data_IF_098046522633
#
_entry.id   IF_098046522633
#
_cell.length_a   1.000
_cell.length_b   1.000
_cell.length_c   1.000
_cell.angle_alpha   90.00
_cell.angle_beta   90.00
_cell.angle_gamma   90.00
#
_symmetry.space_group_name_H-M   'P 1'
#
loop_
_entity.id
_entity.type
_entity.pdbx_description
1 polymer ?
#
# COMPACT_ATOMS: atom_id res chain seq x y z
N UNK A 1 17.45 -15.45 -3.46
CA UNK A 1 17.23 -15.89 -2.19
C UNK A 1 15.96 -16.47 -1.99
N UNK A 2 15.70 -17.32 -1.50
CA UNK A 2 14.63 -18.47 -1.39
C UNK A 2 14.57 -18.89 -0.30
N UNK A 3 13.40 -18.20 0.53
CA UNK A 3 13.22 -18.38 2.43
C UNK A 3 12.42 -20.13 2.11
N UNK A 4 12.87 -21.79 2.83
CA UNK A 4 12.67 -22.74 2.39
C UNK A 4 11.43 -22.40 3.04
N UNK A 5 10.16 -22.44 2.51
CA UNK A 5 8.91 -22.64 3.35
C UNK A 5 7.85 -24.26 3.34
N UNK A 6 8.73 -25.17 2.67
CA UNK A 6 8.44 -26.45 2.24
C UNK A 6 7.75 -26.96 3.72
N UNK A 7 8.39 -26.88 5.08
CA UNK A 7 8.01 -27.45 6.51
C UNK A 7 6.94 -26.74 7.19
N UNK A 8 7.50 -24.74 7.37
CA UNK A 8 6.14 -24.76 7.65
C UNK A 8 6.07 -23.25 7.04
N UNK A 9 4.60 -22.96 6.58
CA UNK A 9 4.55 -21.71 5.82
C UNK A 9 4.95 -20.80 6.40
N UNK A 10 5.49 -20.04 5.68
CA UNK A 10 6.26 -18.30 6.09
C UNK A 10 4.52 -17.36 6.55
N UNK A 11 5.36 -17.05 7.44
CA UNK A 11 4.00 -15.60 8.08
C UNK A 11 5.23 -14.49 8.86
N UNK A 12 4.33 -12.94 8.51
CA UNK A 12 5.34 -12.06 9.09
C UNK A 12 5.64 -11.74 10.16
N UNK A 13 5.20 -12.98 10.73
CA UNK A 13 5.82 -13.21 12.58
C UNK A 13 7.20 -14.11 12.56
N UNK A 14 7.35 -14.65 11.31
CA UNK A 14 8.66 -15.67 11.16
C UNK A 14 9.94 -14.75 11.50
N UNK A 15 10.82 -15.10 12.15
CA UNK A 15 12.39 -14.99 12.77
C UNK A 15 13.36 -15.34 11.49
N UNK A 16 12.54 -16.42 10.70
CA UNK A 16 13.06 -16.76 8.97
C UNK A 16 13.40 -15.16 8.52
N UNK A 17 12.64 -13.91 8.31
CA UNK A 17 12.73 -12.93 7.58
C UNK A 17 13.95 -12.31 8.12
N UNK A 18 13.67 -12.19 8.93
CA UNK A 18 15.56 -11.25 10.10
C UNK A 18 16.43 -12.13 9.36
N UNK A 19 16.38 -13.25 9.92
CA UNK A 19 17.57 -14.10 9.13
C UNK A 19 17.87 -13.89 8.05
N UNK A 20 16.79 -14.09 7.04
CA UNK A 20 17.22 -14.27 5.40
C UNK A 20 17.72 -12.48 5.02
N UNK A 21 17.40 -11.72 5.83
CA UNK A 21 17.91 -10.02 5.85
C UNK A 21 19.16 -9.97 5.92
N UNK A 22 19.51 -10.75 7.31
CA UNK A 22 20.68 -9.92 7.49
C UNK A 22 22.31 -11.29 6.84
N UNK A 23 21.49 -12.45 6.80
CA UNK A 23 23.08 -13.14 5.93
C UNK A 23 22.96 -13.50 4.50
N UNK A 24 21.82 -12.48 4.37
CA UNK A 24 22.10 -11.78 2.69
C UNK A 24 22.22 -10.79 2.65
N UNK A 25 22.66 -9.61 3.16
CA UNK A 25 22.55 -8.15 3.40
C UNK A 25 21.17 -7.36 2.01
N UNK A 26 20.34 -7.96 2.91
CA UNK A 26 19.40 -7.75 1.92
C UNK A 26 19.10 -6.14 2.41
N UNK A 27 19.02 -5.52 1.20
CA UNK A 27 18.56 -4.34 1.02
C UNK A 27 17.01 -3.63 0.89
N UNK A 28 16.64 -4.84 0.28
CA UNK A 28 14.67 -4.42 0.05
C UNK A 28 14.22 -5.45 -0.21
N UNK A 29 12.94 -5.87 0.55
CA UNK A 29 12.22 -6.87 0.85
C UNK A 29 10.73 -6.22 0.33
N UNK A 30 10.14 -7.29 -0.64
CA UNK A 30 8.38 -7.36 -1.59
C UNK A 30 7.67 -8.29 -1.16
N UNK A 31 7.12 -8.04 -0.17
CA UNK A 31 5.88 -8.95 0.25
C UNK A 31 4.32 -8.53 -0.35
N UNK A 32 4.43 -9.61 -1.20
CA UNK A 32 2.72 -9.64 -2.16
C UNK A 32 2.36 -11.02 -2.74
N UNK A 33 0.35 -10.99 -1.99
CA UNK A 33 0.30 -10.03 -1.39
C UNK A 33 0.74 -10.07 -0.23
N UNK A 34 0.87 -8.89 0.54
CA UNK A 34 0.60 -8.86 2.49
C UNK A 34 -0.28 -10.03 3.13
N UNK A 35 -1.75 -9.88 2.53
CA UNK A 35 -2.75 -10.92 3.35
C UNK A 35 -1.84 -12.27 2.90
N UNK A 36 -1.38 -12.79 1.85
CA UNK A 36 -0.85 -14.37 2.29
C UNK A 36 0.10 -14.74 3.30
N UNK A 37 1.15 -13.34 3.91
CA UNK A 37 1.68 -13.65 5.05
C UNK A 37 1.20 -13.87 6.29
N UNK A 38 0.34 -12.66 6.72
CA UNK A 38 -0.32 -12.53 7.90
C UNK A 38 -0.32 -13.85 9.04
N UNK A 39 -0.62 -15.35 8.60
CA UNK A 39 -0.78 -16.17 9.58
C UNK A 39 -1.92 -16.43 9.84
N UNK A 40 -2.74 -17.31 9.81
CA UNK A 40 -3.82 -18.46 10.04
C UNK A 40 -4.84 -17.72 11.09
N UNK A 41 -3.54 -17.31 12.34
CA UNK A 41 -4.42 -17.04 13.49
C UNK A 41 -4.52 -15.21 13.96
N UNK A 42 -4.58 -15.04 12.95
CA UNK A 42 -4.18 -13.00 13.24
C UNK A 42 -5.49 -12.59 12.69
N UNK A 43 -6.56 -12.18 13.22
CA UNK A 43 -7.54 -11.16 12.43
C UNK A 43 -7.30 -10.28 11.66
N UNK A 44 -7.13 -9.75 11.01
CA UNK A 44 -6.80 -8.72 9.95
C UNK A 44 -7.22 -7.41 10.64
N UNK A 45 -8.71 -7.61 10.81
CA UNK A 45 -9.84 -6.56 11.61
C UNK A 45 -9.62 -5.94 12.72
N UNK A 46 -8.59 -7.04 13.80
CA UNK A 46 -8.16 -6.66 14.58
C UNK A 46 -6.96 -5.99 15.01
N UNK A 47 -6.92 -4.62 15.67
CA UNK A 47 -5.96 -3.77 15.52
C UNK A 47 -4.89 -4.59 16.71
N UNK A 48 -5.39 -5.12 17.27
CA UNK A 48 -4.27 -6.10 18.66
C UNK A 48 -4.17 -7.03 17.89
N UNK A 49 -4.19 -7.33 17.04
CA UNK A 49 -3.66 -8.44 16.98
C UNK A 49 -2.33 -8.60 15.36
N UNK A 50 -2.87 -7.44 14.46
CA UNK A 50 -1.94 -6.89 13.40
C UNK A 50 -1.05 -5.78 13.61
N UNK A 51 -1.18 -5.02 15.08
CA UNK A 51 0.05 -4.50 15.64
C UNK A 51 1.31 -4.87 15.36
N UNK A 52 1.55 -6.14 16.50
CA UNK A 52 2.79 -6.85 17.28
C UNK A 52 3.38 -7.24 15.87
N UNK A 53 2.82 -8.04 14.62
CA UNK A 53 3.32 -7.95 13.51
C UNK A 53 3.80 -7.02 12.40
N UNK A 54 3.47 -6.07 12.28
CA UNK A 54 3.82 -4.96 11.38
C UNK A 54 4.84 -4.53 12.34
N UNK A 55 4.65 -4.38 13.45
CA UNK A 55 5.89 -3.64 14.53
C UNK A 55 7.16 -4.44 14.24
N UNK A 56 6.87 -5.87 14.14
CA UNK A 56 7.90 -6.49 14.39
C UNK A 56 8.58 -6.65 12.64
N UNK A 57 7.98 -6.16 12.17
CA UNK A 57 8.48 -5.90 10.19
C UNK A 57 9.24 -4.29 10.61
N UNK A 58 8.64 -3.74 10.90
CA UNK A 58 9.31 -1.87 11.44
C UNK A 58 10.52 -2.14 12.18
N UNK A 59 10.71 -3.13 13.25
CA UNK A 59 12.13 -3.59 14.12
C UNK A 59 13.31 -4.09 12.97
N UNK A 60 12.64 -4.63 12.20
CA UNK A 60 13.38 -5.53 11.32
C UNK A 60 14.20 -4.39 10.31
N UNK A 61 13.03 -3.47 9.86
CA UNK A 61 13.39 -2.34 9.11
C UNK A 61 14.31 -1.50 9.58
N UNK A 62 14.15 -1.23 10.69
CA UNK A 62 15.45 -0.16 12.09
C UNK A 62 16.55 -0.85 12.23
N UNK A 63 16.43 -2.16 12.34
CA UNK A 63 18.04 -2.52 12.63
C UNK A 63 18.90 -3.31 11.75
N UNK A 64 18.13 -3.02 10.16
CA UNK A 64 19.31 -3.87 9.37
C UNK A 64 19.36 -2.79 7.49
N UNK A 65 18.52 -1.51 8.01
CA UNK A 65 18.52 -1.05 7.14
C UNK A 65 17.81 -0.76 6.19
N UNK A 66 17.47 -2.07 5.96
CA UNK A 66 16.34 -2.46 5.01
C UNK A 66 15.15 -2.09 4.75
N UNK A 67 14.79 -1.65 3.22
CA UNK A 67 13.61 -1.00 3.30
C UNK A 67 12.11 -2.29 3.08
N UNK A 68 11.36 -2.17 3.35
CA UNK A 68 10.37 -3.18 3.58
C UNK A 68 9.05 -3.08 2.69
N UNK A 69 9.07 -3.14 1.34
CA UNK A 69 7.71 -2.93 0.92
C UNK A 69 6.29 -3.81 1.01
N UNK A 70 5.27 -3.65 1.49
CA UNK A 70 3.82 -4.50 1.56
C UNK A 70 2.90 -4.22 0.60
N UNK A 71 2.76 -5.09 -0.62
CA UNK A 71 1.81 -4.87 -1.57
C UNK A 71 -0.16 -5.60 -0.97
N UNK A 72 -0.76 -4.56 -0.64
CA UNK A 72 -1.74 -4.90 -0.46
C UNK A 72 -3.18 -4.84 -1.46
N UNK A 73 -4.29 -5.67 -1.71
CA UNK A 73 -4.86 -5.36 -3.03
C UNK A 73 -6.40 -4.92 -2.21
N UNK A 74 -6.75 -3.86 -2.81
CA UNK A 74 -8.37 -3.26 -2.32
C UNK A 74 -9.38 -4.30 -2.23
N UNK A 75 -9.85 -4.63 -1.44
CA UNK A 75 -11.62 -5.34 -1.77
C UNK A 75 -12.46 -4.78 -2.81
N UNK A 76 -13.00 -5.07 -3.89
CA UNK A 76 -14.21 -4.22 -4.25
C UNK A 76 -15.68 -4.87 -3.50
N UNK A 77 -15.64 -4.95 -2.39
CA UNK A 77 -16.79 -5.08 -1.61
C UNK A 77 -17.64 -3.94 -1.47
N UNK A 78 -18.58 -3.53 -2.72
CA UNK A 78 -19.86 -2.41 -2.70
C UNK A 78 -20.15 -2.28 -1.38
N UNK A 79 -20.41 -1.07 -0.86
CA UNK A 79 -21.56 -0.65 -0.01
C UNK A 79 -21.47 -0.27 1.05
N UNK A 80 -19.87 0.29 1.30
CA UNK A 80 -19.71 0.84 2.83
C UNK A 80 -18.79 1.50 2.96
N UNK A 81 -18.51 2.86 3.28
CA UNK A 81 -18.17 4.18 3.17
C UNK A 81 -16.44 4.44 3.62
N UNK A 82 -15.78 2.97 3.45
CA UNK A 82 -14.35 3.55 3.64
C UNK A 82 -13.47 2.54 2.90
N UNK A 83 -13.01 3.36 2.15
CA UNK A 83 -11.60 2.59 1.13
C UNK A 83 -10.50 1.92 2.25
N UNK A 84 -10.85 2.17 3.16
CA UNK A 84 -9.64 1.95 3.97
C UNK A 84 -9.95 0.12 4.63
N UNK A 85 -11.31 0.05 4.54
CA UNK A 85 -11.71 -1.78 4.42
C UNK A 85 -11.21 -2.89 4.08
N UNK A 86 -10.94 -2.29 2.74
CA UNK A 86 -10.11 -3.31 1.64
C UNK A 86 -8.55 -3.81 2.52
N UNK A 87 -8.29 -3.75 2.94
CA UNK A 87 -6.93 -3.72 2.97
C UNK A 87 -6.84 -4.59 4.44
N UNK A 88 -7.80 -5.17 5.06
CA UNK A 88 -8.15 -5.25 6.68
C UNK A 88 -8.37 -4.14 7.72
N UNK A 89 -7.95 -4.04 8.77
CA UNK A 89 -7.28 -2.82 10.34
C UNK A 89 -6.87 -1.94 9.46
N UNK A 90 -7.55 -0.28 9.74
CA UNK A 90 -7.31 0.84 9.81
C UNK A 90 -5.58 0.89 10.14
N UNK A 91 -4.87 0.09 11.52
CA UNK A 91 -4.01 0.31 11.69
C UNK A 91 -2.66 -1.05 11.12
N UNK A 92 -3.27 -1.30 10.00
CA UNK A 92 -1.96 -1.41 9.05
C UNK A 92 -1.52 -0.33 8.29
N UNK A 93 -2.92 0.56 8.02
CA UNK A 93 -2.18 1.84 7.30
C UNK A 93 -1.59 2.56 8.37
N UNK A 94 -2.06 2.62 9.86
CA UNK A 94 -1.41 3.64 10.51
C UNK A 94 0.17 2.93 10.99
N UNK A 95 0.46 2.06 10.57
CA UNK A 95 1.38 1.20 11.24
C UNK A 95 2.98 1.34 10.15
N UNK A 96 2.44 1.73 8.91
CA UNK A 96 3.38 1.89 7.77
C UNK A 96 3.57 3.52 7.34
N UNK A 97 5.07 3.53 7.13
CA UNK A 97 5.76 5.43 6.92
C UNK A 97 5.12 6.26 5.72
N UNK A 98 4.85 4.94 4.92
CA UNK A 98 4.31 5.35 3.82
C UNK A 98 3.23 4.71 3.38
N UNK A 99 1.99 5.40 2.51
CA UNK A 99 1.28 4.83 2.00
C UNK A 99 0.80 5.27 0.60
N UNK A 100 0.75 4.15 -0.33
CA UNK A 100 1.05 4.61 -1.99
C UNK A 100 -0.33 4.24 -2.22
N UNK A 101 -1.34 4.52 -2.79
CA UNK A 101 -2.52 3.90 -3.83
C UNK A 101 -2.02 3.92 -5.30
N UNK A 102 -2.27 2.67 -6.02
CA UNK A 102 -1.97 2.58 -7.18
C UNK A 102 -3.51 2.51 -8.01
N UNK A 103 -3.86 3.20 -8.70
CA UNK A 103 -5.64 2.82 -9.47
C UNK A 103 -5.33 3.66 -10.75
N UNK A 104 -6.20 2.58 -11.64
CA UNK A 104 -6.42 2.62 -12.92
C UNK A 104 -7.74 4.18 -13.03
N UNK A 105 -7.31 5.16 -14.45
CA UNK A 105 -8.11 6.35 -14.87
C UNK A 105 -9.66 5.39 -15.21
N UNK A 106 -10.52 6.01 -14.69
CA UNK A 106 -11.91 5.33 -15.15
C UNK A 106 -12.12 5.54 -17.01
N UNK A 107 -11.43 6.77 -17.33
CA UNK A 107 -11.98 7.13 -18.46
C UNK A 107 -10.69 6.89 -19.65
N UNK A 108 -9.34 6.06 -19.39
CA UNK A 108 -8.69 5.64 -19.90
C UNK A 108 -7.67 4.42 -18.82
N UNK A 109 -8.29 3.57 -19.31
CA UNK A 109 -7.88 2.02 -18.65
C UNK A 109 -6.56 1.69 -18.81
N UNK A 110 -5.48 2.47 -19.64
CA UNK A 110 -4.62 2.37 -19.90
C UNK A 110 -3.30 3.30 -18.81
N UNK A 111 -3.93 4.19 -18.16
CA UNK A 111 -3.55 5.14 -17.50
C UNK A 111 -3.49 4.60 -15.57
N UNK A 112 -2.50 4.65 -14.99
CA UNK A 112 -2.43 4.28 -13.86
C UNK A 112 -1.87 5.52 -12.98
N UNK A 113 -2.74 5.86 -11.85
CA UNK A 113 -2.06 6.71 -10.94
C UNK A 113 -1.74 6.07 -9.77
N UNK A 114 -0.62 6.77 -9.55
CA UNK A 114 0.23 6.35 -8.01
C UNK A 114 0.09 7.41 -7.34
N UNK A 115 -0.49 7.68 -5.88
CA UNK A 115 -0.71 8.09 -4.97
C UNK A 115 -0.54 8.45 -4.04
N UNK A 116 0.77 9.44 -3.42
CA UNK A 116 0.81 9.70 -2.12
C UNK A 116 0.22 9.56 -0.83
N UNK A 117 -0.74 8.82 -0.44
CA UNK A 117 -2.11 9.52 0.62
C UNK A 117 -1.23 9.70 2.39
N UNK A 118 -0.07 8.86 2.15
CA UNK A 118 0.49 8.88 3.72
C UNK A 118 2.12 9.20 3.44
N UNK A 119 2.41 10.30 4.41
CA UNK A 119 4.13 10.21 4.68
C UNK A 119 4.65 10.79 6.08
N UNK A 120 5.26 9.65 6.90
CA UNK A 120 5.69 10.46 7.99
C UNK A 120 6.90 11.49 8.17
N UNK A 121 7.74 11.67 7.03
CA UNK A 121 9.03 12.02 7.25
C UNK A 121 8.81 13.05 6.11
N UNK A 122 8.25 13.34 5.65
CA UNK A 122 7.91 14.45 4.26
C UNK A 122 6.34 14.97 4.36
N UNK A 123 6.02 15.93 3.64
CA UNK A 123 4.75 16.21 3.09
C UNK A 123 4.62 14.96 2.32
N UNK A 124 3.39 15.00 1.89
CA UNK A 124 3.16 13.88 0.41
C UNK A 124 3.56 14.06 -0.35
N UNK A 125 4.27 13.41 -1.60
CA UNK A 125 4.68 13.27 -2.93
C UNK A 125 3.20 14.05 -4.01
N UNK A 126 3.68 14.82 -5.15
CA UNK A 126 2.70 14.80 -6.32
C UNK A 126 2.07 13.68 -6.41
N UNK A 127 0.94 13.48 -6.88
CA UNK A 127 0.22 12.27 -8.01
C UNK A 127 1.50 12.46 -9.19
N UNK A 128 1.16 10.83 -9.55
CA UNK A 128 2.18 10.81 -10.74
C UNK A 128 1.32 9.72 -11.37
N UNK A 129 1.25 9.78 -13.19
CA UNK A 129 0.76 9.01 -13.85
C UNK A 129 1.77 8.13 -14.65
N UNK A 130 1.29 6.89 -14.51
CA UNK A 130 2.50 6.12 -15.65
C UNK A 130 1.18 5.03 -16.93
N UNK A 131 1.53 4.66 -17.92
CA UNK A 131 0.88 4.18 -18.93
C UNK A 131 1.34 2.39 -18.91
N UNK A 132 0.67 1.58 -19.21
CA UNK A 132 1.32 0.04 -19.31
C UNK A 132 -0.02 -0.32 -19.62
N UNK A 133 0.76 -0.88 -21.54
CA UNK A 133 0.38 -1.49 -22.18
C UNK A 133 1.00 -2.62 -22.61
N UNK A 134 0.17 -3.68 -23.14
CA UNK A 134 0.35 -4.91 -23.74
C UNK A 134 2.07 -4.77 -24.68
N UNK A 135 1.97 -3.76 -25.68
CA UNK A 135 2.42 -3.82 -26.46
C UNK A 135 4.25 -2.61 -26.26
N UNK A 136 3.81 -1.74 -26.18
CA UNK A 136 4.50 -0.16 -25.06
C UNK A 136 5.19 -0.63 -23.77
N UNK A 137 5.08 -1.60 -22.99
CA UNK A 137 4.94 -1.60 -21.37
C UNK A 137 4.57 -0.10 -20.72
N UNK A 138 5.52 -0.56 -19.30
CA UNK A 138 5.55 0.99 -18.34
C UNK A 138 6.09 1.92 -19.16
N UNK A 139 5.51 3.29 -18.89
CA UNK A 139 5.83 4.56 -19.20
C UNK A 139 5.47 4.85 -18.36
N UNK A 140 6.25 6.19 -17.86
CA UNK A 140 5.61 7.26 -16.82
C UNK A 140 5.09 8.66 -17.91
N UNK A 141 4.04 9.06 -16.95
CA UNK A 141 3.46 10.27 -17.77
C UNK A 141 3.99 10.89 -17.40
N UNK A 142 4.04 11.31 -16.00
CA UNK A 142 4.37 12.51 -15.10
C UNK A 142 3.54 13.24 -13.87
N UNK A 143 3.75 14.18 -13.30
CA UNK A 143 2.66 15.00 -12.71
C UNK A 143 1.22 14.69 -13.21
N UNK A 144 0.38 14.51 -12.12
CA UNK A 144 -1.27 14.28 -12.42
C UNK A 144 -2.59 14.60 -12.23
N UNK A 145 -3.09 15.40 -12.71
CA UNK A 145 -4.06 16.19 -11.73
C UNK A 145 -5.01 15.46 -11.98
N UNK A 146 -5.52 14.80 -10.48
CA UNK A 146 -6.83 13.75 -10.19
C UNK A 146 -7.87 14.87 -10.55
N UNK A 147 -8.83 14.87 -11.48
CA UNK A 147 -10.28 14.59 -11.47
C UNK A 147 -11.11 13.85 -10.55
N UNK A 148 -11.85 14.19 -9.45
CA UNK A 148 -12.55 12.70 -9.11
C UNK A 148 -13.31 11.66 -9.98
N UNK A 149 -13.21 12.14 -11.16
CA UNK A 149 -14.35 11.02 -12.18
C UNK A 149 -13.26 10.20 -12.62
N UNK A 150 -11.89 10.25 -12.36
CA UNK A 150 -10.65 9.67 -12.62
C UNK A 150 -10.85 8.29 -13.03
N UNK A 151 -10.69 8.08 -11.06
CA UNK A 151 -9.97 6.98 -10.44
C UNK A 151 -11.18 6.22 -10.04
N UNK A 152 -10.72 4.48 -10.49
CA UNK A 152 -11.77 3.44 -9.90
C UNK A 152 -11.63 3.21 -8.34
N UNK A 153 -10.77 4.33 -7.54
CA UNK A 153 -10.85 4.44 -6.11
C UNK A 153 -12.19 4.58 -5.90
N UNK A 154 -13.05 3.42 -5.09
CA UNK A 154 -14.17 3.86 -4.56
C UNK A 154 -14.81 4.38 -3.70
N UNK A 155 -15.60 5.32 -3.67
CA UNK A 155 -16.23 6.52 -3.07
C UNK A 155 -15.49 6.76 -1.82
N UNK A 156 -14.72 7.18 -1.38
CA UNK A 156 -13.83 7.32 -0.07
C UNK A 156 -12.55 7.27 0.10
N UNK A 157 -11.82 7.99 -0.89
CA UNK A 157 -10.74 8.46 -0.59
C UNK A 157 -10.64 10.13 -0.49
N UNK A 158 -10.54 10.08 1.03
CA UNK A 158 -10.38 11.83 1.05
C UNK A 158 -8.98 12.11 0.82
N UNK A 159 -9.07 13.22 -0.47
CA UNK A 159 -7.96 13.50 -0.35
C UNK A 159 -7.60 14.89 0.49
N UNK A 160 -6.92 15.58 1.13
CA UNK A 160 -6.66 16.84 1.21
C UNK A 160 -5.94 17.53 0.54
N UNK A 161 -6.83 18.99 -0.09
CA UNK A 161 -6.24 19.90 -1.60
C UNK A 161 -5.11 20.49 -0.75
N UNK A 162 -4.36 20.99 -2.06
CA UNK A 162 -2.82 21.45 -1.63
C UNK A 162 -2.74 22.49 -1.12
N UNK A 163 -3.78 23.34 -0.84
CA UNK A 163 -3.86 24.51 0.11
C UNK A 163 -4.63 24.18 1.26
N UNK A 164 -4.63 23.13 2.16
CA UNK A 164 -5.09 22.78 3.47
C UNK A 164 -6.67 23.00 3.46
N UNK A 165 -7.26 23.27 2.60
CA UNK A 165 -9.03 23.28 2.54
C UNK A 165 -9.46 22.34 3.25
N UNK A 166 -11.14 22.31 3.07
CA UNK A 166 -11.73 21.06 3.09
C UNK A 166 -11.45 19.73 2.35
N UNK A 167 -11.21 18.84 3.22
CA UNK A 167 -10.91 17.66 2.87
C UNK A 167 -12.20 17.26 1.46
N UNK A 168 -12.00 16.98 0.21
CA UNK A 168 -12.80 16.31 -0.65
C UNK A 168 -12.78 14.78 -0.94
N UNK A 169 -13.85 14.26 -1.13
CA UNK A 169 -14.20 13.05 -1.79
C UNK A 169 -13.67 12.47 -3.32
N UNK A 170 -13.54 11.53 -3.30
CA UNK A 170 -13.06 11.30 -4.75
C UNK A 170 -14.47 11.16 -5.67
N UNK A 171 -14.61 11.91 -6.18
CA UNK A 171 -16.23 11.91 -7.00
C UNK A 171 -16.21 13.41 -6.74
N UNK A 172 -15.85 14.34 -6.34
CA UNK A 172 -16.22 15.88 -5.90
C UNK A 172 -15.40 16.14 -7.09
N UNK A 173 -16.25 17.08 -8.00
CA UNK A 173 -15.47 18.29 -9.04
C UNK A 173 -14.43 18.99 -8.27
N UNK A 174 -13.07 19.27 -7.79
CA UNK A 174 -12.60 20.49 -8.07
C UNK A 174 -12.62 21.78 -8.85
N UNK A 175 -13.27 22.63 -8.41
CA UNK A 175 -13.83 23.67 -9.19
C UNK A 175 -12.20 24.65 -9.20
#
# INVERSE_FOLDING_TARGET
MVIDDSEEVLTLSDDRIEKAVRQNQVRLVIIDPVQAFIGADVDMNRANEVRPVFRKLGMIAEKTGCAIVLIGHLNKSSGTQSTYRGLGSIDIMAAVRSLIFIGKVRKDPTTRVLIHEKSSLAPPGETMAFKLGVEEGFRWVGAYEISADLTQFGRGLRMQPPDGGPYWKAGMKVH
#
